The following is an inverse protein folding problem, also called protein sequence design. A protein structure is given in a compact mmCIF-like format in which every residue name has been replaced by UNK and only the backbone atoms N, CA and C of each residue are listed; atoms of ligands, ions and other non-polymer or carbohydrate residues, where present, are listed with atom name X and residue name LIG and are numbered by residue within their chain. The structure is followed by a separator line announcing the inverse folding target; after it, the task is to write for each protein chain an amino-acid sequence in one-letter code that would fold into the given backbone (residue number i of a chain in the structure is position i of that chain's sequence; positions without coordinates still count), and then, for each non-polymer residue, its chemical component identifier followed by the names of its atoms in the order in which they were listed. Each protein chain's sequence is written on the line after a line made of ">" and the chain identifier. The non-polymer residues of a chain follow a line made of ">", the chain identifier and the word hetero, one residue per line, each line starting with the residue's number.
data_IF_588191469536
#
_entry.id   IF_588191469536
#
_cell.length_a   1.000
_cell.length_b   1.000
_cell.length_c   1.000
_cell.angle_alpha   90.00
_cell.angle_beta   90.00
_cell.angle_gamma   90.00
#
_symmetry.space_group_name_H-M   'P 1'
#
loop_
_entity.id
_entity.type
_entity.pdbx_description
1 polymer ?
#
# COMPACT_ATOMS: atom_id res chain seq x y z
N UNK A 1 5.94 7.16 -4.32
CA UNK A 1 5.16 7.40 -5.54
C UNK A 1 5.11 8.41 -5.80
N UNK A 2 4.95 9.81 -5.39
CA UNK A 2 4.74 11.18 -5.19
C UNK A 2 6.54 11.41 -5.64
N UNK A 3 7.51 10.87 -5.08
CA UNK A 3 9.12 11.36 -5.24
C UNK A 3 9.10 10.73 -6.63
N UNK A 4 8.48 10.04 -7.46
CA UNK A 4 9.43 9.31 -8.70
C UNK A 4 8.37 10.08 -9.50
N UNK A 5 7.05 11.10 -9.15
CA UNK A 5 6.44 11.73 -10.33
C UNK A 5 7.37 13.34 -10.28
N UNK A 6 8.04 13.63 -9.78
CA UNK A 6 8.74 14.85 -9.57
C UNK A 6 10.13 14.46 -10.42
N UNK A 7 10.65 13.77 -10.68
CA UNK A 7 11.69 13.43 -11.56
C UNK A 7 11.47 13.15 -12.84
N UNK A 8 10.18 12.13 -12.98
CA UNK A 8 9.89 12.29 -14.09
C UNK A 8 9.04 12.96 -14.76
N UNK A 9 8.18 14.57 -14.15
CA UNK A 9 7.81 15.60 -14.42
C UNK A 9 8.78 16.40 -15.30
N UNK A 10 9.48 16.36 -14.86
CA UNK A 10 11.34 17.09 -15.35
C UNK A 10 11.30 16.07 -17.14
N UNK A 11 11.11 15.18 -16.52
CA UNK A 11 11.76 14.62 -18.17
C UNK A 11 10.31 14.57 -19.20
N UNK A 12 9.16 15.07 -18.63
CA UNK A 12 8.22 14.83 -19.60
C UNK A 12 8.35 16.68 -19.94
N UNK A 13 8.46 17.27 -19.22
CA UNK A 13 8.81 18.80 -19.52
C UNK A 13 9.71 19.32 -20.52
N UNK A 14 10.90 18.11 -20.20
CA UNK A 14 12.17 18.30 -21.15
C UNK A 14 11.31 18.17 -22.61
N UNK A 15 10.80 17.09 -22.40
CA UNK A 15 10.22 16.90 -24.30
C UNK A 15 8.97 17.63 -24.89
N UNK A 16 8.45 17.84 -24.05
CA UNK A 16 7.57 19.00 -24.26
C UNK A 16 7.79 21.30 -24.37
N UNK A 17 9.08 21.18 -23.74
CA UNK A 17 9.08 22.54 -24.01
C UNK A 17 10.18 22.64 -23.91
N UNK A 18 11.17 21.89 -24.49
CA UNK A 18 12.37 22.02 -24.54
C UNK A 18 13.65 21.86 -23.39
N UNK A 19 12.92 22.76 -22.57
CA UNK A 19 13.80 22.92 -21.24
C UNK A 19 13.81 21.37 -20.00
N UNK A 20 14.97 21.78 -19.61
CA UNK A 20 15.25 20.91 -18.39
C UNK A 20 16.06 21.58 -17.05
N UNK A 21 15.34 21.08 -15.90
CA UNK A 21 16.23 21.43 -14.54
C UNK A 21 16.66 20.01 -14.01
N UNK A 22 18.04 20.38 -14.18
CA UNK A 22 19.03 19.11 -13.64
C UNK A 22 19.25 19.32 -12.00
N UNK A 23 18.51 20.40 -11.55
CA UNK A 23 18.69 20.57 -9.83
C UNK A 23 17.06 19.39 -9.50
N UNK A 24 16.11 19.82 -10.17
CA UNK A 24 14.70 19.34 -9.60
C UNK A 24 15.16 17.95 -9.76
N UNK A 25 15.60 17.58 -10.86
CA UNK A 25 15.83 16.14 -11.33
C UNK A 25 16.14 15.22 -10.35
N UNK A 26 17.85 15.56 -10.15
CA UNK A 26 18.79 15.49 -9.32
C UNK A 26 18.00 14.87 -7.58
N UNK A 27 17.62 16.44 -7.00
CA UNK A 27 16.52 16.47 -5.76
C UNK A 27 15.68 15.34 -5.98
N UNK A 28 14.82 15.19 -6.94
CA UNK A 28 14.05 13.88 -7.06
C UNK A 28 14.05 12.66 -6.96
N UNK A 29 15.20 11.93 -7.34
CA UNK A 29 16.17 11.14 -7.71
C UNK A 29 16.40 10.64 -6.25
N UNK A 30 17.09 11.75 -5.93
CA UNK A 30 17.87 11.47 -4.29
C UNK A 30 16.64 11.60 -2.93
N UNK A 31 15.62 11.93 -3.20
CA UNK A 31 14.71 11.70 -2.59
C UNK A 31 13.54 10.49 -2.60
N UNK A 32 13.85 10.19 -4.09
CA UNK A 32 13.16 8.68 -4.29
C UNK A 32 13.71 7.61 -3.64
N UNK A 33 15.01 8.00 -3.64
CA UNK A 33 15.60 6.36 -3.05
C UNK A 33 15.89 6.61 -1.74
N UNK A 34 15.77 7.81 -0.97
CA UNK A 34 15.69 8.42 0.37
C UNK A 34 14.56 7.57 0.91
N UNK A 35 13.01 8.07 0.58
CA UNK A 35 12.64 7.38 0.92
C UNK A 35 11.98 5.98 0.59
N UNK A 36 12.43 5.32 -0.26
CA UNK A 36 12.41 3.97 -0.86
C UNK A 36 13.18 3.16 0.43
N UNK A 37 14.33 3.79 0.75
CA UNK A 37 15.38 2.83 2.03
C UNK A 37 14.47 3.61 3.26
N UNK A 38 13.81 4.26 4.22
CA UNK A 38 12.92 4.75 5.01
C UNK A 38 11.96 3.97 5.23
N UNK A 39 10.56 3.45 3.61
CA UNK A 39 9.92 2.64 3.92
C UNK A 39 10.43 0.99 3.56
N UNK A 40 11.40 0.48 3.27
CA UNK A 40 11.77 -0.73 3.41
C UNK A 40 12.30 -1.08 4.71
N UNK A 41 13.09 -0.14 5.27
CA UNK A 41 13.27 -0.85 6.80
C UNK A 41 12.87 -0.16 7.75
N UNK A 42 11.67 0.72 7.55
CA UNK A 42 10.56 0.85 8.56
C UNK A 42 10.88 1.54 9.53
N UNK A 43 12.28 2.69 9.21
CA UNK A 43 13.04 3.68 9.89
C UNK A 43 11.88 4.42 10.71
N UNK A 44 11.61 4.78 11.93
CA UNK A 44 11.17 5.65 12.92
C UNK A 44 9.08 5.58 12.85
N UNK A 45 9.47 4.14 12.27
CA UNK A 45 7.57 3.33 13.20
C UNK A 45 7.63 2.71 14.29
N UNK A 46 6.67 3.62 15.09
CA UNK A 46 6.69 3.13 16.56
C UNK A 46 5.16 1.76 16.26
N UNK A 47 5.52 0.90 17.79
CA UNK A 47 4.31 0.04 17.50
C UNK A 47 3.08 0.20 17.16
N UNK A 48 2.49 1.72 18.07
CA UNK A 48 1.22 2.08 17.79
C UNK A 48 1.41 2.27 16.76
N UNK A 49 1.85 3.07 15.31
CA UNK A 49 2.00 3.43 14.12
C UNK A 49 1.92 2.11 12.96
N UNK A 50 3.04 0.98 13.90
CA UNK A 50 2.31 -0.22 12.75
C UNK A 50 1.17 -0.60 13.19
N UNK A 51 0.96 -0.91 14.29
CA UNK A 51 -0.64 -1.19 14.65
C UNK A 51 -1.83 -0.97 14.09
N UNK A 52 -1.57 0.71 13.95
CA UNK A 52 -3.15 1.40 13.37
C UNK A 52 -2.41 1.29 11.65
N UNK A 53 -1.34 1.04 11.40
CA UNK A 53 -1.31 0.68 9.80
C UNK A 53 -1.70 -0.71 9.41
N UNK A 54 -1.52 -1.58 10.30
CA UNK A 54 -2.21 -3.23 9.92
C UNK A 54 -3.52 -3.19 10.24
N UNK A 55 -4.07 -2.52 10.70
CA UNK A 55 -5.97 -2.60 10.92
C UNK A 55 -6.24 -1.85 9.84
N UNK A 56 -5.12 -0.83 9.35
CA UNK A 56 -6.50 -0.14 7.73
C UNK A 56 -6.09 -1.35 6.65
N UNK A 57 -4.77 -1.64 6.84
CA UNK A 57 -4.44 -2.92 5.37
C UNK A 57 -5.22 -4.26 5.44
N UNK A 58 -5.70 -4.80 7.10
CA UNK A 58 -6.49 -6.06 7.35
C UNK A 58 -8.05 -5.27 6.79
N UNK A 59 -8.30 -3.94 6.68
CA UNK A 59 -9.99 -3.63 6.45
C UNK A 59 -9.92 -3.80 5.37
N UNK A 60 -9.15 -2.95 4.36
CA UNK A 60 -8.73 -3.10 2.92
C UNK A 60 -8.60 -4.22 2.23
N UNK A 61 -7.85 -5.36 2.59
CA UNK A 61 -8.44 -6.80 2.43
C UNK A 61 -9.74 -7.09 2.35
N UNK A 62 -10.35 -7.37 3.78
CA UNK A 62 -11.09 -7.42 3.73
C UNK A 62 -12.58 -7.00 3.05
N UNK A 63 -12.86 -5.66 2.61
CA UNK A 63 -13.08 -4.93 1.85
C UNK A 63 -13.12 -5.68 0.15
N UNK A 64 -12.06 -5.51 -0.27
CA UNK A 64 -11.89 -6.26 -1.60
C UNK A 64 -12.04 -7.81 -1.76
N UNK A 65 -12.02 -8.76 -1.10
CA UNK A 65 -12.30 -9.95 -0.49
C UNK A 65 -13.76 -9.78 -0.53
N UNK A 66 -14.16 -9.31 0.37
CA UNK A 66 -16.05 -9.59 0.10
C UNK A 66 -16.35 -9.17 -0.66
N UNK A 67 -15.97 -7.88 -1.39
CA UNK A 67 -16.57 -7.47 -2.84
C UNK A 67 -16.20 -8.61 -3.87
N UNK A 68 -15.45 -9.39 -3.87
CA UNK A 68 -15.31 -10.37 -4.75
C UNK A 68 -15.94 -11.66 -4.71
N UNK A 69 -16.00 -12.18 -3.39
CA UNK A 69 -17.11 -13.08 -2.65
C UNK A 69 -18.10 -12.79 -3.21
N UNK A 70 -19.22 -11.48 -3.42
CA UNK A 70 -20.01 -10.97 -3.74
C UNK A 70 -20.14 -11.16 -5.23
N UNK A 71 -19.43 -10.44 -6.28
CA UNK A 71 -19.35 -10.15 -7.35
C UNK A 71 -19.01 -10.49 -8.46
N UNK A 72 -18.22 -11.92 -7.52
CA UNK A 72 -17.81 -12.93 -8.89
C UNK A 72 -17.81 -14.28 -8.59
N UNK A 73 -19.03 -14.83 -9.13
CA UNK A 73 -19.68 -16.13 -9.38
C UNK A 73 -18.66 -17.35 -10.00
N UNK A 74 -17.57 -17.23 -10.80
CA UNK A 74 -16.75 -17.43 -11.26
C UNK A 74 -15.69 -18.06 -10.08
N UNK A 75 -14.95 -16.89 -9.37
CA UNK A 75 -14.35 -17.42 -8.16
C UNK A 75 -14.76 -18.10 -7.25
N UNK A 76 -16.29 -17.89 -6.95
CA UNK A 76 -17.09 -19.31 -6.21
C UNK A 76 -16.63 -20.37 -6.67
N UNK A 77 -16.63 -20.91 -7.67
CA UNK A 77 -16.82 -22.27 -8.32
C UNK A 77 -15.22 -22.70 -7.99
N UNK A 78 -14.07 -22.04 -7.41
CA UNK A 78 -13.09 -22.41 -7.36
C UNK A 78 -12.77 -22.93 -5.47
N UNK A 79 -13.35 -24.30 -4.97
CA UNK A 79 -13.68 -24.59 -3.63
C UNK A 79 -12.23 -24.17 -2.49
N UNK A 80 -11.39 -24.16 -2.99
CA UNK A 80 -10.04 -24.50 -2.40
C UNK A 80 -10.11 -22.36 -2.55
N UNK A 81 -10.45 -21.54 -3.12
CA UNK A 81 -9.80 -20.04 -3.30
C UNK A 81 -11.22 -19.90 -2.38
N UNK A 82 -11.66 -20.07 -2.64
CA UNK A 82 -13.12 -19.72 -2.10
C UNK A 82 -13.01 -19.77 -0.48
N UNK A 83 -12.74 -21.01 -0.10
CA UNK A 83 -12.62 -21.33 1.22
C UNK A 83 -11.46 -20.24 1.35
N UNK A 84 -9.89 -20.35 1.52
CA UNK A 84 -9.53 -19.26 1.46
C UNK A 84 -9.66 -18.02 1.34
N UNK A 85 -10.72 -17.43 0.76
CA UNK A 85 -11.24 -16.03 1.19
C UNK A 85 -12.09 -15.92 2.08
N UNK A 86 -12.78 -16.80 2.25
CA UNK A 86 -14.11 -17.08 3.55
C UNK A 86 -13.07 -16.76 5.04
N UNK A 87 -11.80 -18.00 4.97
CA UNK A 87 -10.92 -17.78 6.25
C UNK A 87 -10.25 -16.73 6.39
N UNK A 88 -9.47 -15.91 5.25
CA UNK A 88 -9.03 -14.77 5.51
C UNK A 88 -9.90 -13.36 5.88
N UNK A 89 -11.02 -13.51 5.43
CA UNK A 89 -12.45 -12.53 5.76
C UNK A 89 -12.25 -12.83 7.46
N UNK A 90 -12.64 -14.02 8.16
CA UNK A 90 -12.64 -14.36 9.03
C UNK A 90 -11.84 -13.91 10.26
N UNK A 91 -10.35 -14.39 9.65
CA UNK A 91 -8.73 -14.58 10.54
C UNK A 91 -8.83 -12.92 10.39
N UNK A 92 -8.85 -11.79 9.57
CA UNK A 92 -8.37 -10.83 9.48
C UNK A 92 -9.08 -10.09 10.72
N UNK A 93 -10.61 -10.00 10.73
CA UNK A 93 -11.47 -9.53 11.82
C UNK A 93 -10.84 -10.07 12.82
N UNK A 94 -10.57 -10.87 13.56
CA UNK A 94 -10.21 -10.96 14.42
C UNK A 94 -8.61 -10.33 14.76
N UNK A 95 -7.94 -10.48 14.23
CA UNK A 95 -6.60 -9.77 14.14
C UNK A 95 -7.09 -8.50 14.17
N UNK A 96 -8.27 -7.55 14.00
CA UNK A 96 -8.25 -6.44 13.82
C UNK A 96 -8.52 -6.13 15.47
N UNK A 97 -9.62 -7.16 15.97
CA UNK A 97 -10.39 -6.55 17.17
C UNK A 97 -9.13 -6.82 18.14
N UNK A 98 -7.72 -7.80 18.17
CA UNK A 98 -7.03 -8.00 18.69
C UNK A 98 -5.52 -6.78 18.54
N UNK A 99 -5.12 -6.66 17.56
CA UNK A 99 -4.70 -4.80 17.52
C UNK A 99 -5.45 -3.92 18.00
N UNK A 100 -6.55 -3.98 17.90
CA UNK A 100 -7.40 -2.60 18.43
C UNK A 100 -7.23 -2.37 19.81
N UNK A 101 -7.31 -3.75 20.88
CA UNK A 101 -7.08 -4.30 22.52
C UNK A 101 -5.40 -3.61 22.44
N UNK A 102 -4.56 -3.75 21.80
CA UNK A 102 -3.28 -3.51 22.16
C UNK A 102 -3.34 -1.87 22.20
N UNK A 103 -4.08 -1.30 21.56
CA UNK A 103 -4.05 0.20 21.33
C UNK A 103 -4.60 1.07 22.59
N UNK A 104 -5.53 0.55 23.14
CA UNK A 104 -5.88 1.11 24.59
C UNK A 104 -5.26 1.03 25.35
#
# INVERSE_FOLDING_TARGET
>A
MASNMIWAHEIVHYLYMGNFNIVTFIVGIIFSIGVSLLLRDQLFISDKQWLKRMIGHHSTAITTTNKLLKTNDNFKQNPKIYRLAKDLVYNQEREIIFMKSMLS
#
